data_IF_186749951107
#
_entry.id   IF_186749951107
#
_cell.length_a   1.000
_cell.length_b   1.000
_cell.length_c   1.000
_cell.angle_alpha   90.00
_cell.angle_beta   90.00
_cell.angle_gamma   90.00
#
_symmetry.space_group_name_H-M   'P 1'
#
loop_
_entity.id
_entity.type
_entity.pdbx_description
1 polymer ?
#
# COMPACT_ATOMS: atom_id res chain seq x y z
N UNK A 1 -16.92 -12.68 20.15
CA UNK A 1 -17.11 -11.51 20.34
C UNK A 1 -17.28 -11.05 18.30
N UNK A 2 -17.51 -10.33 18.24
CA UNK A 2 -17.95 -10.16 16.44
C UNK A 2 -17.09 -9.74 16.16
N UNK A 3 -16.39 -8.75 17.00
CA UNK A 3 -15.48 -7.88 16.81
C UNK A 3 -13.72 -8.94 16.28
N UNK A 4 -13.76 -9.77 17.27
CA UNK A 4 -12.75 -10.36 16.88
C UNK A 4 -12.68 -11.01 15.58
N UNK A 5 -13.73 -10.98 15.06
CA UNK A 5 -13.34 -11.38 13.43
C UNK A 5 -13.46 -10.38 12.75
N UNK A 6 -13.35 -9.20 12.73
CA UNK A 6 -12.79 -7.94 12.10
C UNK A 6 -11.79 -7.80 12.34
N UNK A 7 -11.19 -8.17 13.68
CA UNK A 7 -9.55 -7.81 13.02
C UNK A 7 -8.77 -8.99 12.70
N UNK A 8 -9.35 -10.35 12.66
CA UNK A 8 -8.51 -11.24 11.48
C UNK A 8 -7.79 -10.37 9.85
N UNK A 9 -9.37 -9.87 10.12
CA UNK A 9 -8.92 -8.90 8.35
C UNK A 9 -7.85 -8.03 8.30
N UNK A 10 -7.52 -7.62 9.38
CA UNK A 10 -6.66 -6.23 9.47
C UNK A 10 -5.62 -6.37 8.76
N UNK A 11 -4.79 -7.69 9.15
CA UNK A 11 -3.39 -8.16 8.83
C UNK A 11 -3.84 -8.49 7.20
N UNK A 12 -2.32 -8.25 6.50
CA UNK A 12 -2.02 -8.69 5.01
C UNK A 12 -1.04 -9.10 5.07
N UNK A 13 -0.23 -9.97 4.07
CA UNK A 13 0.73 -10.60 4.34
C UNK A 13 1.43 -10.67 3.17
N UNK A 14 2.63 -10.79 1.86
CA UNK A 14 2.78 -10.63 1.36
C UNK A 14 4.22 -11.39 1.25
N UNK A 15 4.62 -12.46 1.30
CA UNK A 15 5.94 -13.11 1.32
C UNK A 15 6.23 -12.53 2.57
N UNK A 16 7.51 -12.02 3.08
CA UNK A 16 8.17 -11.84 3.97
C UNK A 16 7.41 -10.52 4.26
N UNK A 17 6.59 -9.88 3.85
CA UNK A 17 5.66 -8.30 4.22
C UNK A 17 5.11 -8.23 4.89
N UNK A 18 4.43 -7.80 6.23
CA UNK A 18 3.63 -7.71 6.66
C UNK A 18 2.97 -6.52 7.10
N UNK A 19 1.72 -6.42 6.74
CA UNK A 19 0.66 -4.81 6.94
C UNK A 19 0.03 -5.50 7.94
N UNK A 20 -0.01 -4.36 9.41
CA UNK A 20 -1.27 -4.49 10.27
C UNK A 20 -2.07 -3.01 9.91
N UNK A 21 -3.19 -3.38 9.27
CA UNK A 21 -3.99 -2.00 9.15
C UNK A 21 -4.54 -1.49 10.53
N UNK A 22 -4.85 -2.30 11.51
CA UNK A 22 -5.23 -1.57 12.85
C UNK A 22 -4.19 -0.91 13.54
N UNK A 23 -3.00 -0.86 13.37
CA UNK A 23 -1.65 -0.17 14.08
C UNK A 23 -1.44 0.49 12.97
N UNK A 24 -1.46 0.27 11.37
CA UNK A 24 -0.63 1.10 10.53
C UNK A 24 0.49 1.20 10.75
N UNK A 25 1.06 -0.22 10.68
CA UNK A 25 2.23 -0.65 10.69
C UNK A 25 2.76 -1.45 9.95
N UNK A 26 3.97 -1.87 9.15
CA UNK A 26 3.93 -3.18 8.60
C UNK A 26 5.75 -3.30 8.65
N UNK A 27 5.44 -4.65 8.22
CA UNK A 27 6.74 -5.44 9.21
C UNK A 27 7.50 -6.07 7.81
N UNK A 28 8.84 -6.27 7.92
CA UNK A 28 9.60 -7.28 6.88
C UNK A 28 9.91 -7.91 7.57
N UNK A 29 9.94 -9.41 7.32
CA UNK A 29 10.95 -10.41 8.38
C UNK A 29 10.79 -10.22 9.72
N UNK A 30 9.79 -9.75 10.07
CA UNK A 30 9.72 -9.63 11.87
C UNK A 30 10.05 -8.12 12.11
N UNK A 31 10.56 -7.24 11.54
CA UNK A 31 10.82 -6.09 11.84
C UNK A 31 10.55 -4.76 11.27
N UNK A 32 9.97 -3.75 12.03
CA UNK A 32 9.03 -2.80 11.60
C UNK A 32 10.05 -2.21 10.73
N UNK A 33 9.42 -1.78 9.30
CA UNK A 33 9.88 -0.78 8.36
C UNK A 33 9.44 0.60 8.83
N UNK A 34 10.16 1.63 8.80
CA UNK A 34 9.64 3.00 9.04
C UNK A 34 8.66 3.66 7.56
N UNK A 35 7.26 3.73 7.69
CA UNK A 35 6.98 3.92 6.50
C UNK A 35 6.46 5.53 6.86
N UNK A 36 5.96 6.79 6.03
CA UNK A 36 5.37 7.87 6.54
C UNK A 36 3.66 7.05 6.28
N UNK A 37 2.99 8.08 7.14
CA UNK A 37 1.72 7.72 7.15
C UNK A 37 1.02 8.08 5.61
N UNK A 38 1.71 8.77 4.40
CA UNK A 38 1.12 8.71 3.17
C UNK A 38 1.79 7.54 2.62
N UNK A 39 2.84 6.95 2.85
CA UNK A 39 3.52 5.96 2.23
C UNK A 39 2.42 4.68 2.91
N UNK A 40 2.32 4.55 4.24
CA UNK A 40 1.31 3.29 4.53
C UNK A 40 0.29 3.66 3.64
N UNK A 41 -0.62 4.61 3.70
CA UNK A 41 -1.95 4.69 3.09
C UNK A 41 -1.57 3.84 1.67
N UNK A 42 -0.66 4.37 1.04
CA UNK A 42 -0.34 3.75 -0.38
C UNK A 42 -0.29 2.15 -0.69
N UNK A 43 0.55 1.72 0.21
CA UNK A 43 1.08 0.31 0.22
C UNK A 43 -0.35 -0.48 0.56
N UNK A 44 -1.52 -0.04 1.39
CA UNK A 44 -3.02 -0.35 1.89
C UNK A 44 -3.50 -0.37 0.71
N UNK A 45 -3.58 0.50 -0.22
CA UNK A 45 -4.37 0.76 -1.21
C UNK A 45 -3.97 -0.34 -2.32
N UNK A 46 -2.61 -0.84 -2.15
CA UNK A 46 -2.32 -0.99 -3.85
C UNK A 46 -2.14 -2.77 -3.18
N UNK A 47 -2.00 -3.23 -1.67
CA UNK A 47 -2.56 -4.62 -1.24
C UNK A 47 -4.24 -4.58 -1.04
N UNK A 48 -4.84 -3.57 -1.05
CA UNK A 48 -6.38 -4.27 -1.11
C UNK A 48 -6.55 -4.17 -2.75
N UNK A 49 -5.78 -4.14 -3.86
CA UNK A 49 -6.29 -4.29 -5.05
C UNK A 49 -5.22 -4.87 -5.44
N UNK A 50 -4.38 -5.66 -4.78
CA UNK A 50 -3.70 -6.73 -5.03
C UNK A 50 -4.13 -7.42 -6.50
N UNK A 51 -3.22 -7.14 -7.68
CA UNK A 51 -3.43 -7.90 -8.88
C UNK A 51 -3.85 -6.93 -10.18
N UNK A 52 -4.23 -6.05 -9.67
CA UNK A 52 -5.31 -5.55 -10.10
C UNK A 52 -4.20 -3.58 -10.34
N UNK A 53 -4.50 -3.15 -11.71
CA UNK A 53 -3.63 -1.78 -12.26
C UNK A 53 -4.42 -0.62 -11.57
N UNK A 54 -4.46 0.15 -10.90
CA UNK A 54 -4.48 1.28 -10.16
C UNK A 54 -4.29 2.86 -10.76
N UNK A 55 -4.77 3.20 -11.29
CA UNK A 55 -4.72 4.53 -12.24
C UNK A 55 -3.87 5.39 -11.00
N UNK A 56 -3.16 6.69 -11.55
CA UNK A 56 -2.77 7.57 -10.47
C UNK A 56 -3.94 8.85 -10.23
N UNK A 57 -4.77 8.94 -11.06
CA UNK A 57 -6.21 9.39 -10.37
C UNK A 57 -6.83 8.54 -9.15
N UNK A 58 -6.81 7.10 -9.25
CA UNK A 58 -7.37 6.68 -8.68
C UNK A 58 -6.43 6.73 -7.34
N UNK A 59 -5.44 6.93 -6.94
CA UNK A 59 -4.44 6.62 -5.77
C UNK A 59 -4.69 7.97 -5.56
N UNK A 60 -4.59 9.55 -5.84
CA UNK A 60 -4.82 10.71 -5.63
C UNK A 60 -6.07 10.81 -4.88
N UNK A 61 -7.11 9.85 -5.92
CA UNK A 61 -8.23 10.03 -5.06
C UNK A 61 -8.15 9.52 -3.33
N UNK A 62 -7.91 8.22 -3.75
CA UNK A 62 -8.21 7.69 -2.20
C UNK A 62 -6.84 7.49 -1.21
N UNK A 63 -5.69 8.46 -1.69
CA UNK A 63 -4.48 8.56 -0.76
C UNK A 63 -4.50 10.12 -0.34
N UNK A 64 -4.77 10.89 -0.93
CA UNK A 64 -4.54 12.32 -0.84
C UNK A 64 -5.59 13.07 -0.73
N UNK A 65 -6.55 13.11 -1.67
CA UNK A 65 -7.88 13.38 -1.62
C UNK A 65 -8.68 13.14 -0.47
N UNK A 66 -8.96 12.47 -0.20
CA UNK A 66 -9.96 11.91 0.93
C UNK A 66 -9.33 12.80 2.51
N UNK A 67 -8.03 12.93 2.45
CA UNK A 67 -7.58 14.03 3.35
C UNK A 67 -7.41 15.25 3.30
N UNK A 68 -8.23 15.66 2.10
CA UNK A 68 -8.25 17.18 1.85
C UNK A 68 -6.77 17.52 1.15
N UNK A 69 -6.07 16.53 0.84
CA UNK A 69 -4.67 17.15 0.18
C UNK A 69 -4.75 16.98 -1.35
N UNK A 70 -4.56 18.15 -1.62
CA UNK A 70 -4.72 18.27 -3.58
C UNK A 70 -3.44 17.96 -3.77
N UNK A 71 -3.02 17.50 -4.04
CA UNK A 71 -1.67 17.40 -4.87
C UNK A 71 -1.23 17.04 -6.64
N UNK A 72 -0.29 17.08 -6.63
CA UNK A 72 -0.22 16.63 -8.20
C UNK A 72 0.51 15.34 -8.61
N UNK A 73 0.38 14.86 -9.82
CA UNK A 73 0.87 13.17 -9.83
C UNK A 73 2.40 12.94 -9.75
N UNK A 74 3.10 13.85 -9.75
CA UNK A 74 4.29 13.74 -9.44
C UNK A 74 4.68 13.04 -7.75
N UNK A 75 4.07 13.71 -6.94
CA UNK A 75 3.59 13.57 -5.66
C UNK A 75 3.25 11.65 -5.75
N UNK A 76 3.13 11.03 -6.31
CA UNK A 76 2.56 10.08 -6.49
C UNK A 76 3.83 8.87 -7.05
N UNK A 77 4.14 9.66 -8.41
CA UNK A 77 5.36 8.70 -8.47
C UNK A 77 6.39 8.99 -7.79
N UNK A 78 6.81 9.99 -7.10
CA UNK A 78 7.86 10.24 -5.24
C UNK A 78 7.81 9.15 -4.52
N UNK A 79 6.72 8.86 -3.84
CA UNK A 79 6.18 8.05 -3.24
C UNK A 79 5.76 6.58 -3.20
N UNK A 80 5.54 6.40 -4.75
CA UNK A 80 5.84 5.37 -5.35
C UNK A 80 7.35 4.50 -4.92
N UNK A 81 8.57 5.76 -5.74
CA UNK A 81 9.56 5.61 -5.08
C UNK A 81 10.96 5.24 -4.24
N UNK A 82 9.46 6.04 -3.25
CA UNK A 82 10.20 5.79 -1.74
C UNK A 82 9.70 4.38 -1.28
N UNK A 83 8.53 4.30 -1.84
CA UNK A 83 7.94 3.14 -0.63
C UNK A 83 8.50 1.20 -1.67
N UNK A 84 9.00 1.76 -2.64
CA UNK A 84 9.91 0.69 -2.99
C UNK A 84 11.35 0.21 -2.82
N UNK A 85 12.04 1.47 -2.23
CA UNK A 85 13.08 1.70 -1.84
C UNK A 85 13.00 1.08 -0.59
N UNK A 86 12.07 1.67 0.08
CA UNK A 86 12.20 1.22 1.67
C UNK A 86 12.01 -0.28 1.80
N UNK A 87 10.84 -0.65 0.94
CA UNK A 87 10.50 -1.88 1.24
C UNK A 87 11.48 -3.14 0.72
N UNK A 88 12.38 -2.23 -0.29
CA UNK A 88 13.22 -2.97 -1.04
C UNK A 88 12.33 -4.24 -2.14
N UNK A 89 11.72 -3.65 -2.63
CA UNK A 89 10.95 -4.76 -3.37
C UNK A 89 10.89 -4.36 -4.96
N UNK A 90 10.40 -5.56 -6.02
CA UNK A 90 10.15 -4.88 -7.14
C UNK A 90 8.38 -5.21 -7.45
N UNK A 91 7.70 -5.38 -6.72
CA UNK A 91 6.16 -6.15 -6.50
C UNK A 91 5.53 -4.85 -7.38
N UNK A 92 6.17 -3.53 -7.17
CA UNK A 92 5.17 -2.34 -7.67
C UNK A 92 5.62 -2.31 -9.16
N UNK A 93 4.96 -2.38 -10.02
CA UNK A 93 5.23 -2.31 -11.47
C UNK A 93 4.46 -1.02 -12.43
N UNK A 94 5.20 -0.56 -12.63
CA UNK A 94 4.50 0.99 -13.94
C UNK A 94 4.21 0.44 -14.96
N UNK A 95 2.66 0.13 -15.18
CA UNK A 95 2.24 0.43 -16.35
C UNK A 95 1.59 1.33 -17.16
N UNK A 96 2.51 1.43 -17.35
CA UNK A 96 2.78 2.67 -19.23
C UNK A 96 1.52 3.08 -19.25
N UNK A 97 0.91 4.24 -19.10
CA UNK A 97 -0.13 4.66 -19.76
C UNK A 97 -1.32 4.68 -18.54
N UNK A 98 -1.22 3.65 -18.23
CA UNK A 98 -2.54 3.61 -17.28
C UNK A 98 -2.27 3.14 -15.49
N UNK A 99 -1.25 3.05 -14.72
CA UNK A 99 -0.96 3.68 -13.49
C UNK A 99 -0.04 2.15 -12.95
N UNK A 100 -0.03 1.75 -11.93
CA UNK A 100 0.73 1.18 -11.04
C UNK A 100 -0.16 -0.04 -10.78
N UNK A 101 0.85 -1.28 -10.26
CA UNK A 101 0.06 -2.73 -9.91
C UNK A 101 1.14 -3.44 -8.86
N UNK A 102 0.50 -4.09 -8.22
CA UNK A 102 1.29 -4.38 -7.26
C UNK A 102 1.15 -6.01 -7.51
N UNK A 103 2.55 -6.71 -7.96
CA UNK A 103 2.43 -8.10 -8.87
C UNK A 103 2.53 -9.30 -8.12
N UNK A 104 2.59 -9.21 -6.31
CA UNK A 104 2.71 -10.00 -5.87
C UNK A 104 1.54 -10.70 -5.49
N UNK A 105 1.25 -11.80 -4.74
CA UNK A 105 -0.01 -12.24 -4.30
C UNK A 105 -0.25 -12.00 -2.52
N UNK A 106 -1.08 -11.21 -2.38
CA UNK A 106 -1.47 -10.62 -0.69
C UNK A 106 -2.35 -11.40 -0.34
N UNK A 107 -2.37 -11.90 0.63
CA UNK A 107 -3.31 -13.25 1.65
C UNK A 107 -4.13 -12.23 3.00
N UNK A 108 -4.92 -12.06 2.80
CA UNK A 108 -5.70 -11.52 3.92
C UNK A 108 -5.51 -12.88 5.15
N UNK A 109 -5.32 -12.62 6.56
CA UNK A 109 -5.29 -13.18 7.93
C UNK A 109 -6.48 -12.64 8.31
#
# INVERSE_FOLDING_TARGET
RIDSTKEYKSIMVCGDLELNCREMKVYQSGREVSLSKKELQLLTYLWENGGQIVSKDSILEHVWDVDGQFVDENTVTVNISRLKNKLGTDAISNVRGLGYIWTEKVIRK
#
